data_IF_042401052213
#
_entry.id   IF_042401052213
#
_cell.length_a   1.000
_cell.length_b   1.000
_cell.length_c   1.000
_cell.angle_alpha   90.00
_cell.angle_beta   90.00
_cell.angle_gamma   90.00
#
_symmetry.space_group_name_H-M   'P 1'
#
loop_
_entity.id
_entity.type
_entity.pdbx_description
1 polymer ?
#
# COMPACT_ATOMS: atom_id res chain seq x y z
N UNK A 1 -5.85 0.90 -9.17
CA UNK A 1 -4.91 2.41 -8.43
C UNK A 1 -5.72 3.55 -8.54
N UNK A 2 -5.51 4.56 -8.13
CA UNK A 2 -5.32 5.65 -7.78
C UNK A 2 -4.40 6.80 -8.05
N UNK A 3 -3.68 7.35 -9.41
CA UNK A 3 -2.71 7.81 -9.44
C UNK A 3 -2.26 8.99 -8.52
N UNK A 4 -1.17 9.13 -8.38
CA UNK A 4 -1.13 10.37 -6.95
C UNK A 4 -1.37 9.50 -5.50
N UNK A 5 -2.00 8.50 -5.17
CA UNK A 5 -2.67 7.93 -3.44
C UNK A 5 -2.09 6.94 -3.81
N UNK A 6 -2.58 6.00 -4.62
CA UNK A 6 -1.81 4.47 -4.67
C UNK A 6 -2.11 3.72 -5.83
N UNK A 7 -0.84 3.57 -6.30
CA UNK A 7 -1.10 2.97 -8.32
C UNK A 7 0.32 2.54 -8.08
N UNK A 8 0.43 1.03 -8.58
CA UNK A 8 1.24 0.28 -9.52
C UNK A 8 1.88 0.82 -10.55
N UNK A 9 3.09 1.35 -10.99
CA UNK A 9 3.94 1.11 -12.52
C UNK A 9 3.61 -0.26 -12.82
N UNK A 10 4.27 0.13 -14.07
CA UNK A 10 4.41 -1.12 -15.43
C UNK A 10 5.69 -2.07 -14.53
N UNK A 11 6.32 -1.87 -13.69
CA UNK A 11 7.10 -3.05 -12.84
C UNK A 11 6.25 -3.17 -12.06
N UNK A 12 5.32 -2.99 -11.28
CA UNK A 12 4.73 -3.32 -10.36
C UNK A 12 4.74 -3.04 -9.38
N UNK A 13 6.31 -2.01 -8.84
CA UNK A 13 6.13 -1.04 -7.72
C UNK A 13 5.30 -0.38 -7.90
N UNK A 14 4.98 -0.21 -6.28
CA UNK A 14 3.59 0.63 -5.94
C UNK A 14 4.05 2.17 -5.50
N UNK A 15 3.17 3.49 -5.84
CA UNK A 15 3.63 4.17 -5.59
C UNK A 15 2.18 5.48 -5.12
N UNK A 16 2.26 6.60 -4.66
CA UNK A 16 1.51 7.61 -4.32
C UNK A 16 1.65 7.83 -2.62
N UNK A 17 0.88 8.54 -2.46
CA UNK A 17 0.61 9.04 -0.83
C UNK A 17 0.19 8.39 0.42
N UNK A 18 -0.50 7.23 -0.55
CA UNK A 18 -1.11 6.38 0.47
C UNK A 18 -0.07 5.01 0.53
N UNK A 19 0.62 4.87 -0.25
CA UNK A 19 1.82 3.65 -0.41
C UNK A 19 3.21 4.31 0.18
N UNK A 20 3.31 5.68 0.42
CA UNK A 20 4.22 6.04 1.58
C UNK A 20 4.05 5.96 2.82
N UNK A 21 2.49 6.00 2.98
CA UNK A 21 1.90 6.07 4.90
C UNK A 21 2.33 4.43 5.08
N UNK A 22 1.99 3.59 4.10
CA UNK A 22 2.12 2.08 4.39
C UNK A 22 3.91 2.17 4.67
N UNK A 23 4.71 2.58 3.62
CA UNK A 23 6.01 2.86 3.76
C UNK A 23 7.00 3.15 5.34
N UNK A 24 6.11 4.35 5.91
CA UNK A 24 6.39 4.98 6.76
C UNK A 24 6.06 3.92 8.02
N UNK A 25 4.78 3.36 8.28
CA UNK A 25 4.59 2.35 8.52
C UNK A 25 5.81 1.24 9.23
N UNK A 26 5.89 1.01 8.04
CA UNK A 26 7.00 -0.38 7.88
C UNK A 26 8.09 0.07 8.54
N UNK A 27 8.88 1.25 7.75
CA UNK A 27 10.04 1.90 8.40
C UNK A 27 10.35 1.92 9.91
N UNK A 28 8.88 2.39 10.65
CA UNK A 28 8.79 2.78 11.96
C UNK A 28 9.11 1.47 12.73
N UNK A 29 8.29 0.53 12.17
CA UNK A 29 8.13 -1.11 12.92
C UNK A 29 9.31 -1.49 12.97
N UNK A 30 9.74 -2.07 11.40
CA UNK A 30 10.74 -3.14 10.85
C UNK A 30 12.35 -2.40 10.77
N UNK A 31 12.39 -0.86 10.66
CA UNK A 31 13.64 -0.13 10.19
C UNK A 31 14.01 -0.19 8.51
N UNK A 32 12.99 -0.83 7.95
CA UNK A 32 12.38 -0.87 6.36
C UNK A 32 11.68 -0.84 5.86
N UNK A 33 11.84 0.38 4.80
CA UNK A 33 10.46 0.80 4.19
C UNK A 33 10.00 -0.29 2.99
N UNK A 34 10.71 -1.21 2.51
CA UNK A 34 10.59 -2.58 1.98
C UNK A 34 10.46 -3.22 2.23
N UNK A 35 9.63 -3.22 4.05
CA UNK A 35 9.07 -4.87 4.61
C UNK A 35 7.61 -4.13 4.69
N UNK A 36 7.15 -4.16 3.27
CA UNK A 36 5.42 -3.98 2.86
C UNK A 36 5.45 -4.07 1.73
N UNK A 37 3.77 -5.39 1.88
CA UNK A 37 3.25 -6.19 0.56
C UNK A 37 1.71 -5.87 0.18
N UNK A 38 2.09 -5.45 -0.88
CA UNK A 38 0.23 -4.56 -1.27
C UNK A 38 -0.70 -5.15 -1.69
N UNK A 39 -2.32 -5.55 -1.49
CA UNK A 39 -3.51 -6.04 -1.87
C UNK A 39 -3.95 -5.26 -2.51
N UNK A 40 -4.31 -4.83 -3.69
CA UNK A 40 -5.22 -4.33 -4.44
C UNK A 40 -6.70 -4.26 -3.96
N UNK A 41 -7.68 -3.63 -3.58
CA UNK A 41 -8.94 -3.98 -3.16
C UNK A 41 -9.55 -2.84 -3.75
N UNK A 42 -10.95 -3.10 -4.01
CA UNK A 42 -12.12 -2.44 -4.43
C UNK A 42 -12.94 -1.47 -3.56
N UNK A 43 -13.89 -0.41 -3.37
CA UNK A 43 -14.42 0.05 -2.65
C UNK A 43 -15.25 -0.69 -1.39
N UNK A 44 -15.80 -1.60 -2.17
CA UNK A 44 -16.88 -2.93 -1.73
C UNK A 44 -16.21 -3.67 -0.77
N UNK A 45 -14.59 -4.54 -1.12
CA UNK A 45 -14.24 -5.08 -0.65
C UNK A 45 -13.10 -4.84 0.36
N UNK A 46 -12.68 -3.46 0.57
CA UNK A 46 -11.64 -2.92 1.25
C UNK A 46 -12.11 -3.44 2.80
N UNK A 47 -13.33 -3.28 3.30
CA UNK A 47 -13.76 -3.25 4.76
C UNK A 47 -13.59 -4.90 5.06
N UNK A 48 -13.91 -5.61 4.20
CA UNK A 48 -13.77 -6.87 4.65
C UNK A 48 -12.46 -7.61 4.96
N UNK A 49 -11.81 -7.04 3.33
CA UNK A 49 -10.58 -7.33 3.65
C UNK A 49 -9.60 -7.18 4.95
N UNK A 50 -10.16 -6.04 5.80
CA UNK A 50 -9.75 -5.67 6.50
C UNK A 50 -10.07 -6.40 8.25
N UNK A 51 -10.90 -6.87 8.07
CA UNK A 51 -11.77 -7.84 9.26
C UNK A 51 -11.03 -8.96 9.58
N UNK A 52 -10.26 -9.46 8.48
CA UNK A 52 -10.07 -10.82 8.23
C UNK A 52 -8.38 -10.72 9.24
#
# INVERSE_FOLDING_TARGET
GLPGFSNPDDAGNWQGIDVDVCRAVAAAIFGDAGKVKYTPLSAKERFTALQS
#
